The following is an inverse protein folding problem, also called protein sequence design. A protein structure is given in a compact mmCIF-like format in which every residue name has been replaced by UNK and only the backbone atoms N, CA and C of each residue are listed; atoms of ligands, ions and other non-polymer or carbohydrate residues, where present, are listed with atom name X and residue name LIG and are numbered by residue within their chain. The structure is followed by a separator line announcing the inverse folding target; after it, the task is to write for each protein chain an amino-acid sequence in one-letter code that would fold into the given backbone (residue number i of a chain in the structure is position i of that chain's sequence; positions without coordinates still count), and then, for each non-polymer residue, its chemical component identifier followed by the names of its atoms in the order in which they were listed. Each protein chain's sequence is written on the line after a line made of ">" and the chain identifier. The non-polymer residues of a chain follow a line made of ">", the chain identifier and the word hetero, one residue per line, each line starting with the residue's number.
data_IF_396690051490
#
_entry.id   IF_396690051490
#
_cell.length_a   1.000
_cell.length_b   1.000
_cell.length_c   1.000
_cell.angle_alpha   90.00
_cell.angle_beta   90.00
_cell.angle_gamma   90.00
#
_symmetry.space_group_name_H-M   'P 1'
#
loop_
_entity.id
_entity.type
_entity.pdbx_description
1 polymer ?
#
# COMPACT_ATOMS: atom_id res chain seq x y z
N UNK A 1 3.40 15.52 9.18
CA UNK A 1 3.82 14.97 8.38
C UNK A 1 3.26 14.70 7.24
N UNK A 2 1.69 14.91 6.81
CA UNK A 2 0.65 14.14 5.64
C UNK A 2 1.31 15.81 4.91
N UNK A 3 0.94 16.77 5.65
CA UNK A 3 1.22 18.12 4.71
C UNK A 3 2.47 18.06 3.96
N UNK A 4 3.85 17.56 4.54
CA UNK A 4 5.39 17.82 4.23
C UNK A 4 5.10 16.52 2.62
N UNK A 5 4.40 15.73 2.78
CA UNK A 5 4.34 14.65 2.14
C UNK A 5 3.29 14.80 1.06
N UNK A 6 2.30 15.68 0.89
CA UNK A 6 1.23 16.10 0.40
C UNK A 6 2.31 17.03 -0.57
N UNK A 7 2.87 18.28 -0.05
CA UNK A 7 3.95 18.97 -0.82
C UNK A 7 4.65 18.57 -1.40
N UNK A 8 5.54 17.32 -1.13
CA UNK A 8 6.70 16.54 -1.45
C UNK A 8 6.13 15.88 -2.69
N UNK A 9 4.90 15.36 -3.45
CA UNK A 9 4.22 15.10 -3.96
C UNK A 9 3.96 15.85 -4.78
N UNK A 10 3.22 16.90 -4.60
CA UNK A 10 3.15 18.20 -5.26
C UNK A 10 4.10 18.81 -6.34
N UNK A 11 5.23 19.01 -5.21
CA UNK A 11 6.37 19.49 -5.74
C UNK A 11 7.08 19.13 -7.22
N UNK A 12 7.24 17.58 -6.48
CA UNK A 12 8.10 16.75 -7.68
C UNK A 12 6.84 15.95 -8.73
N UNK A 13 5.96 16.79 -8.74
CA UNK A 13 4.52 15.61 -9.55
C UNK A 13 4.81 13.84 -9.47
N UNK A 14 4.74 13.83 -8.87
CA UNK A 14 4.84 12.41 -8.55
C UNK A 14 3.76 11.33 -8.77
N UNK A 15 2.27 11.72 -9.09
CA UNK A 15 0.87 11.80 -9.83
C UNK A 15 -0.09 12.47 -9.11
N UNK A 16 -0.84 12.47 -9.84
CA UNK A 16 -2.14 13.28 -9.78
C UNK A 16 -3.03 12.61 -9.84
N UNK A 17 -4.87 13.44 -9.37
CA UNK A 17 -5.65 12.69 -9.03
C UNK A 17 -6.35 11.75 -10.25
N UNK A 18 -5.79 12.17 -11.65
CA UNK A 18 -6.43 10.98 -12.35
C UNK A 18 -5.69 10.14 -12.74
N UNK A 19 -4.16 9.63 -12.16
CA UNK A 19 -3.61 8.70 -11.67
C UNK A 19 -4.10 7.10 -11.48
N UNK A 20 -4.22 6.36 -11.49
CA UNK A 20 -4.32 4.88 -11.16
C UNK A 20 -2.73 4.42 -10.54
N UNK A 21 -3.33 4.35 -9.35
CA UNK A 21 -2.14 4.40 -8.33
C UNK A 21 -1.89 2.80 -7.71
N UNK A 22 -0.88 2.17 -7.68
CA UNK A 22 -0.49 0.75 -7.41
C UNK A 22 0.56 0.74 -6.21
N UNK A 23 0.19 0.40 -4.89
CA UNK A 23 1.37 0.66 -3.74
C UNK A 23 1.54 -1.10 -3.90
N UNK A 24 3.31 -1.32 -3.99
CA UNK A 24 3.66 -2.48 -3.72
C UNK A 24 3.65 -2.49 -2.34
N UNK A 25 3.20 -3.88 -1.83
CA UNK A 25 3.26 -3.84 -0.07
C UNK A 25 3.80 -5.08 0.35
N UNK A 26 4.59 -5.07 1.21
CA UNK A 26 5.81 -6.10 1.42
C UNK A 26 5.00 -6.75 2.99
N UNK A 27 4.07 -5.88 3.62
CA UNK A 27 3.91 -6.45 4.81
C UNK A 27 5.24 -5.41 6.15
N UNK A 28 5.81 -5.02 5.96
CA UNK A 28 7.08 -4.31 6.61
C UNK A 28 6.50 -2.88 6.53
N UNK A 29 6.71 -2.55 8.12
CA UNK A 29 6.47 -0.95 8.36
C UNK A 29 6.31 0.34 7.73
N UNK A 30 7.73 0.04 6.70
CA UNK A 30 8.06 1.27 6.14
C UNK A 30 6.52 1.42 4.87
N UNK A 31 5.85 0.29 4.25
CA UNK A 31 5.16 -0.09 3.17
C UNK A 31 3.66 0.39 3.85
N UNK A 32 3.67 -0.77 4.71
CA UNK A 32 2.60 -0.14 5.73
C UNK A 32 2.22 1.29 6.03
N UNK A 33 3.15 2.14 6.19
CA UNK A 33 2.69 3.34 6.76
C UNK A 33 2.40 4.05 5.16
N UNK A 34 3.40 3.74 3.90
CA UNK A 34 2.70 4.49 2.87
C UNK A 34 1.47 4.61 2.25
N UNK A 35 0.92 3.00 3.08
CA UNK A 35 -0.56 2.69 2.99
C UNK A 35 -1.50 3.61 3.77
N UNK A 36 -0.86 3.76 5.00
CA UNK A 36 -1.94 4.63 5.48
C UNK A 36 -1.87 6.16 5.11
N UNK A 37 -0.56 6.52 4.68
CA UNK A 37 -0.38 8.18 4.24
C UNK A 37 -1.41 8.10 2.93
N UNK A 38 -1.25 7.18 2.02
CA UNK A 38 -2.36 7.71 0.80
C UNK A 38 -3.55 7.71 1.26
N UNK A 39 -3.64 6.70 2.23
CA UNK A 39 -5.56 6.52 2.82
C UNK A 39 -5.78 7.77 3.26
N UNK A 40 -5.01 8.23 4.00
CA UNK A 40 -5.25 9.61 5.01
C UNK A 40 -5.13 10.86 3.77
N UNK A 41 -4.43 10.86 2.79
CA UNK A 41 -4.37 11.87 1.64
C UNK A 41 -5.43 11.82 1.08
N UNK A 42 -6.45 10.30 1.22
CA UNK A 42 -7.94 10.63 0.59
C UNK A 42 -7.42 10.06 -0.85
N UNK A 43 -6.24 9.48 -0.93
CA UNK A 43 -5.84 9.10 -2.65
C UNK A 43 -6.47 7.46 -2.93
N UNK A 44 -6.74 7.58 -3.85
CA UNK A 44 -7.55 5.94 -4.23
C UNK A 44 -6.12 5.31 -4.71
N UNK A 45 -6.03 4.08 -4.20
CA UNK A 45 -5.26 3.56 -4.65
C UNK A 45 -5.12 1.57 -4.46
N UNK A 46 -4.55 0.95 -5.10
CA UNK A 46 -4.57 -0.48 -4.92
C UNK A 46 -3.28 -1.15 -4.14
N UNK A 47 -3.52 -2.33 -3.42
CA UNK A 47 -2.43 -2.75 -2.65
C UNK A 47 -1.72 -4.40 -3.91
N UNK A 48 -0.50 -3.99 -3.83
CA UNK A 48 0.20 -5.11 -4.84
C UNK A 48 1.21 -6.04 -3.73
N UNK A 49 0.61 -7.15 -3.43
CA UNK A 49 1.38 -7.91 -2.69
C UNK A 49 2.00 -9.30 -3.06
N UNK A 50 3.71 -9.24 -3.32
CA UNK A 50 4.35 -10.78 -3.68
C UNK A 50 4.16 -11.73 -2.69
N UNK A 51 4.09 -12.84 -2.63
CA UNK A 51 4.61 -13.69 -1.62
C UNK A 51 5.89 -15.14 -2.05
N UNK A 52 6.63 -14.57 -1.74
CA UNK A 52 7.76 -15.22 -2.20
C UNK A 52 7.83 -16.87 -1.70
N UNK A 53 7.24 -16.72 -0.11
CA UNK A 53 7.77 -17.95 0.54
C UNK A 53 8.61 -18.66 0.98
N UNK A 54 9.87 -17.66 1.28
CA UNK A 54 10.77 -17.69 1.24
C UNK A 54 11.25 -17.76 2.93
N UNK A 55 10.15 -18.43 4.02
CA UNK A 55 9.72 -18.09 5.30
C UNK A 55 8.66 -19.04 5.36
N UNK A 56 8.32 -19.83 4.60
CA UNK A 56 7.09 -20.77 5.50
C UNK A 56 6.01 -19.94 5.73
N UNK A 57 5.46 -20.01 6.97
CA UNK A 57 4.35 -20.18 7.74
C UNK A 57 4.34 -18.04 7.95
N UNK A 58 5.43 -17.46 7.93
CA UNK A 58 5.69 -16.18 8.29
C UNK A 58 5.28 -15.41 7.04
N UNK A 59 5.51 -16.16 5.75
CA UNK A 59 5.24 -15.39 4.46
C UNK A 59 3.65 -15.58 4.26
N UNK A 60 2.95 -16.55 4.84
CA UNK A 60 1.57 -16.58 4.71
C UNK A 60 0.74 -15.35 5.88
N UNK A 61 1.22 -15.45 7.24
CA UNK A 61 1.12 -14.43 8.10
C UNK A 61 1.04 -13.00 7.71
N UNK A 62 2.47 -12.62 6.71
CA UNK A 62 2.24 -11.41 6.18
C UNK A 62 1.23 -10.96 5.30
N UNK A 63 1.15 -11.82 4.36
CA UNK A 63 -0.21 -11.90 3.46
C UNK A 63 -1.65 -11.60 3.58
N UNK A 64 -1.57 -12.77 5.14
CA UNK A 64 -3.17 -12.41 5.63
C UNK A 64 -2.72 -10.99 6.10
N UNK A 65 -2.42 -10.53 6.75
CA UNK A 65 -1.85 -8.96 7.66
C UNK A 65 -2.22 -8.16 6.22
N UNK A 66 -1.73 -8.24 5.37
CA UNK A 66 -1.97 -7.38 4.23
C UNK A 66 -3.11 -7.33 3.41
N UNK A 67 -3.99 -8.49 3.70
CA UNK A 67 -5.21 -8.50 2.90
C UNK A 67 -6.40 -7.62 4.59
N UNK A 68 -5.91 -8.24 5.47
CA UNK A 68 -6.70 -7.16 6.54
C UNK A 68 -6.46 -5.87 6.58
N UNK A 69 -5.36 -5.45 6.15
CA UNK A 69 -4.88 -4.07 6.06
C UNK A 69 -5.31 -3.43 5.47
N UNK A 70 -6.03 -3.90 3.72
CA UNK A 70 -6.46 -3.38 2.75
C UNK A 70 -7.86 -3.28 3.28
N UNK A 71 -8.42 -4.20 4.35
CA UNK A 71 -10.16 -3.87 4.58
C UNK A 71 -10.37 -2.84 5.29
N UNK A 72 -8.92 -2.45 6.01
CA UNK A 72 -9.39 -1.42 7.21
C UNK A 72 -8.99 -0.28 6.22
N UNK A 73 -8.57 -0.01 5.08
CA UNK A 73 -8.28 1.67 4.34
C UNK A 73 -9.29 1.83 3.30
N UNK A 74 -10.49 2.63 3.72
CA UNK A 74 -11.61 3.45 2.75
C UNK A 74 -11.00 3.52 1.23
N UNK A 75 -9.36 3.93 1.33
CA UNK A 75 -9.37 4.24 -0.12
C UNK A 75 -8.38 3.72 -0.76
N UNK A 76 -8.36 2.38 -0.09
CA UNK A 76 -7.74 1.18 -1.22
C UNK A 76 -9.13 0.64 -1.57
N UNK A 77 -8.61 0.69 -2.90
CA UNK A 77 -9.13 0.17 -3.84
C UNK A 77 -9.74 -1.57 -4.18
N UNK A 78 -8.40 -1.99 -4.03
CA UNK A 78 -8.26 -3.67 -4.14
C UNK A 78 -7.01 -4.17 -3.30
N UNK A 79 -6.80 -5.38 -3.49
CA UNK A 79 -5.22 -5.71 -3.31
C UNK A 79 -4.96 -6.98 -4.27
N UNK A 80 -4.50 -7.24 -4.41
CA UNK A 80 -3.26 -8.37 -5.91
C UNK A 80 -2.38 -8.89 -5.09
N UNK A 81 -2.91 -10.25 -4.58
CA UNK A 81 -1.79 -10.95 -4.87
C UNK A 81 -1.24 -12.10 -5.24
N UNK A 82 0.28 -11.88 -5.66
CA UNK A 82 0.65 -13.18 -6.06
C UNK A 82 1.77 -14.20 -5.36
N UNK A 83 1.86 -15.42 -5.65
CA UNK A 83 2.21 -16.28 -4.92
C UNK A 83 3.48 -16.80 -5.75
N UNK A 84 5.05 -16.85 -5.42
CA UNK A 84 5.80 -17.23 -6.60
C UNK A 84 6.90 -18.34 -5.84
#
# INVERSE_FOLDING_TARGET
>A
MLQKLNQYISKHKLFNNSDQLALAISGGKDSVFAAHMLNELQIPFCLVHVNFRLRGEASEEDQEFVRHLADQLPYCLAIYTKEE
#
